data_IF_553135552301
#
_entry.id   IF_553135552301
#
_cell.length_a   1.000
_cell.length_b   1.000
_cell.length_c   1.000
_cell.angle_alpha   90.00
_cell.angle_beta   90.00
_cell.angle_gamma   90.00
#
_symmetry.space_group_name_H-M   'P 1'
#
loop_
_entity.id
_entity.type
_entity.pdbx_description
1 polymer ?
#
# COMPACT_ATOMS: atom_id res chain seq x y z
N UNK A 1 13.05 -1.30 2.82
CA UNK A 1 12.14 -2.25 3.04
C UNK A 1 11.23 -2.84 2.25
N UNK A 2 11.37 -3.78 0.65
CA UNK A 2 10.93 -4.57 0.01
C UNK A 2 10.47 -5.78 0.53
N UNK A 3 9.20 -5.41 1.31
CA UNK A 3 8.01 -6.90 1.51
C UNK A 3 8.48 -7.78 2.50
N UNK A 4 9.99 -8.27 2.40
CA UNK A 4 10.33 -9.32 3.66
C UNK A 4 10.64 -8.61 4.61
N UNK A 5 10.73 -9.42 5.65
CA UNK A 5 10.88 -8.87 7.25
C UNK A 5 11.59 -10.27 7.69
N UNK A 6 12.54 -9.74 8.81
CA UNK A 6 13.10 -11.04 9.75
C UNK A 6 12.26 -11.78 10.37
N UNK A 7 12.80 -12.46 10.52
CA UNK A 7 11.75 -14.15 10.90
C UNK A 7 10.86 -13.47 12.24
N UNK A 8 12.14 -12.90 13.07
CA UNK A 8 11.51 -12.87 14.72
C UNK A 8 10.53 -11.63 14.83
N UNK A 9 10.74 -10.57 13.53
CA UNK A 9 9.87 -9.74 13.90
C UNK A 9 8.10 -10.06 13.10
N UNK A 10 8.24 -10.68 12.08
CA UNK A 10 7.02 -11.42 11.71
C UNK A 10 6.29 -12.43 12.95
N UNK A 11 6.94 -13.32 13.09
CA UNK A 11 6.34 -14.04 14.13
C UNK A 11 6.12 -12.94 15.95
N UNK A 12 6.38 -12.28 15.99
CA UNK A 12 5.81 -11.77 16.96
C UNK A 12 4.94 -10.62 16.36
N UNK A 13 4.38 -10.30 15.42
CA UNK A 13 3.61 -9.65 14.92
C UNK A 13 3.56 -8.78 14.26
N UNK A 14 4.78 -8.44 13.53
CA UNK A 14 5.30 -7.52 12.54
C UNK A 14 4.59 -6.06 12.46
N UNK A 15 4.23 -5.65 11.81
CA UNK A 15 3.43 -3.98 11.81
C UNK A 15 1.84 -4.06 12.71
N UNK A 16 1.93 -5.30 13.20
CA UNK A 16 0.19 -5.44 13.82
C UNK A 16 1.25 -4.74 15.70
N UNK A 17 2.21 -4.70 15.73
CA UNK A 17 2.71 -4.36 17.29
C UNK A 17 2.25 -2.67 16.92
N UNK A 18 2.33 -2.43 18.32
CA UNK A 18 2.21 -0.91 18.69
C UNK A 18 3.20 -0.18 18.34
N UNK A 19 4.31 -1.28 18.78
CA UNK A 19 6.20 -0.55 18.42
C UNK A 19 6.89 -1.07 17.75
N UNK A 20 6.25 -1.49 16.33
CA UNK A 20 6.79 -1.26 15.16
C UNK A 20 7.32 -0.41 14.71
N UNK A 21 6.63 0.75 14.71
CA UNK A 21 7.15 1.98 14.66
C UNK A 21 8.59 2.38 14.42
N UNK A 22 8.99 1.75 16.15
CA UNK A 22 10.17 2.57 16.86
C UNK A 22 11.34 1.52 16.10
N UNK A 23 10.71 0.20 16.72
CA UNK A 23 11.66 -1.08 15.98
C UNK A 23 12.20 -0.93 14.06
N UNK A 24 11.03 -0.37 13.44
CA UNK A 24 11.46 0.41 11.89
C UNK A 24 12.39 1.19 11.66
N UNK A 25 12.58 2.46 12.54
CA UNK A 25 12.98 3.33 12.42
C UNK A 25 14.64 3.13 13.27
N UNK A 26 14.83 2.43 14.04
CA UNK A 26 15.74 1.78 14.65
C UNK A 26 16.77 1.38 12.86
N UNK A 27 16.14 0.37 12.60
CA UNK A 27 16.73 -0.24 11.50
C UNK A 27 16.92 0.90 10.71
N UNK A 28 16.15 1.64 10.12
CA UNK A 28 16.14 2.70 8.87
C UNK A 28 17.26 3.99 9.52
N UNK A 29 17.56 4.35 10.98
CA UNK A 29 18.92 4.62 11.38
C UNK A 29 19.95 3.93 11.19
N UNK A 30 19.99 2.40 11.52
CA UNK A 30 21.07 2.03 11.28
C UNK A 30 21.26 2.02 9.91
N UNK A 31 20.66 1.88 8.73
CA UNK A 31 21.17 2.04 7.12
C UNK A 31 21.26 3.22 7.16
N UNK A 32 20.74 4.49 7.36
CA UNK A 32 21.47 5.59 7.20
C UNK A 32 22.73 5.96 7.69
N UNK A 33 23.41 5.45 8.64
CA UNK A 33 24.25 5.78 9.36
C UNK A 33 25.27 4.83 8.53
N UNK A 34 25.05 3.67 8.06
CA UNK A 34 25.91 2.73 7.53
C UNK A 34 26.38 3.15 6.09
N UNK A 35 25.35 3.60 5.13
CA UNK A 35 24.70 4.17 3.80
C UNK A 35 25.17 5.14 3.48
N UNK A 36 24.29 6.15 4.25
CA UNK A 36 24.02 7.60 3.97
C UNK A 36 25.07 8.08 3.31
N UNK A 37 26.50 8.10 3.60
CA UNK A 37 27.45 9.13 2.75
C UNK A 37 27.49 8.34 1.38
N UNK A 38 26.91 7.49 0.90
CA UNK A 38 27.05 6.53 -0.83
C UNK A 38 25.70 6.61 -1.00
N UNK A 39 24.84 7.17 -0.77
CA UNK A 39 23.17 7.19 -1.45
C UNK A 39 22.40 8.83 -1.40
N UNK A 40 22.34 9.05 -2.38
CA UNK A 40 21.48 10.62 -2.43
C UNK A 40 19.86 10.37 -1.87
N UNK A 41 19.24 9.22 -1.98
CA UNK A 41 17.79 8.81 -1.66
C UNK A 41 17.66 7.20 -0.60
N UNK A 42 17.02 7.77 -0.01
CA UNK A 42 16.13 6.34 0.72
C UNK A 42 14.82 6.27 0.31
N UNK A 43 14.72 5.05 0.26
CA UNK A 43 13.06 4.42 -0.03
C UNK A 43 13.14 3.66 1.29
N UNK A 44 12.20 4.42 2.13
CA UNK A 44 11.94 3.86 3.36
C UNK A 44 10.70 2.15 3.17
N UNK A 45 9.79 1.84 2.45
CA UNK A 45 9.21 1.34 1.96
C UNK A 45 8.54 1.14 0.91
N UNK A 46 8.41 -0.16 -0.30
CA UNK A 46 8.08 -0.16 -1.23
C UNK A 46 6.38 -0.35 -1.21
N UNK A 47 5.75 0.14 -1.39
CA UNK A 47 3.97 -0.59 -1.52
C UNK A 47 3.47 -0.95 -0.13
N UNK A 48 3.45 0.28 0.66
CA UNK A 48 2.88 -0.76 2.25
C UNK A 48 1.46 -0.80 1.74
N UNK A 49 0.83 0.16 0.94
CA UNK A 49 -0.85 -0.48 0.47
C UNK A 49 -1.08 -1.82 -0.23
N UNK A 50 0.08 -2.26 -1.06
CA UNK A 50 -0.20 -3.83 -1.75
C UNK A 50 -0.02 -5.02 -0.23
N UNK A 51 1.47 -4.54 0.48
CA UNK A 51 1.29 -5.18 1.93
C UNK A 51 0.61 -5.32 2.71
N UNK A 52 -0.11 -4.19 2.96
CA UNK A 52 -1.37 -4.17 3.88
C UNK A 52 -2.57 -5.01 3.02
N UNK A 53 -2.83 -4.95 2.17
CA UNK A 53 -3.86 -4.99 1.41
C UNK A 53 -3.87 -7.00 1.31
N UNK A 54 -2.43 -8.18 0.77
CA UNK A 54 -2.39 -8.99 0.65
C UNK A 54 -2.25 -9.80 2.03
N UNK A 55 -1.67 -9.25 3.10
CA UNK A 55 -1.21 -9.74 4.16
C UNK A 55 -2.70 -9.74 4.87
N UNK A 56 -3.52 -8.58 4.69
CA UNK A 56 -4.42 -8.55 5.99
C UNK A 56 -5.96 -8.35 5.50
N UNK A 57 -6.17 -8.23 4.18
CA UNK A 57 -7.54 -8.07 3.34
C UNK A 57 -7.92 -9.04 2.22
N UNK A 58 -6.98 -9.29 1.50
CA UNK A 58 -7.16 -10.97 0.44
C UNK A 58 -6.31 -11.50 1.01
N UNK A 59 -5.22 -12.01 2.40
CA UNK A 59 -5.12 -13.34 2.67
C UNK A 59 -3.59 -13.96 1.71
N UNK A 60 -3.76 -13.38 0.54
CA UNK A 60 -2.68 -13.87 -0.46
C UNK A 60 -1.00 -14.10 -0.35
N UNK A 61 -0.45 -12.95 1.28
CA UNK A 61 0.91 -12.80 1.73
C UNK A 61 0.46 -13.21 3.35
N UNK A 62 1.76 -13.70 3.84
CA UNK A 62 1.79 -13.87 5.27
C UNK A 62 1.16 -12.31 6.26
N UNK A 63 0.56 -11.81 7.01
CA UNK A 63 0.14 -13.41 8.05
C UNK A 63 -1.21 -14.17 7.57
N UNK A 64 -1.42 -14.18 6.21
CA UNK A 64 -2.52 -14.44 5.60
C UNK A 64 -4.05 -14.25 6.34
N UNK A 65 -4.35 -13.13 6.38
CA UNK A 65 -5.49 -12.48 6.97
C UNK A 65 -6.42 -12.24 6.08
N UNK A 66 -7.56 -12.80 6.11
CA UNK A 66 -8.23 -12.36 4.89
C UNK A 66 -9.86 -11.68 5.77
N UNK A 67 -10.68 -10.82 4.91
CA UNK A 67 -11.62 -9.83 5.01
C UNK A 67 -12.47 -10.27 4.13
N UNK A 68 -13.10 -11.19 3.90
CA UNK A 68 -14.48 -11.38 3.04
C UNK A 68 -15.95 -10.79 3.19
N UNK A 69 -16.41 -9.80 2.27
CA UNK A 69 -18.07 -9.33 2.52
C UNK A 69 -18.99 -10.61 2.39
N UNK A 70 -18.48 -11.20 1.35
CA UNK A 70 -19.03 -12.37 1.67
C UNK A 70 -19.65 -13.55 3.01
N UNK A 71 -18.48 -13.34 3.71
CA UNK A 71 -18.63 -14.02 4.87
C UNK A 71 -19.50 -13.24 6.43
N UNK A 72 -20.11 -11.75 5.71
CA UNK A 72 -21.17 -10.82 6.53
C UNK A 72 -22.32 -10.98 5.57
N UNK A 73 -22.17 -11.65 4.22
CA UNK A 73 -23.80 -11.78 3.45
C UNK A 73 -24.27 -13.42 3.64
N UNK A 74 -23.30 -13.83 3.99
CA UNK A 74 -23.93 -15.60 4.08
C UNK A 74 -25.19 -15.52 5.25
N UNK A 75 -25.99 -14.80 5.20
CA UNK A 75 -26.90 -14.96 6.39
C UNK A 75 -28.41 -16.04 6.16
N UNK A 76 -27.43 -17.30 5.38
CA UNK A 76 -28.90 -17.94 4.64
C UNK A 76 -29.21 -19.42 5.11
N UNK A 77 -27.99 -20.08 5.94
CA UNK A 77 -28.04 -21.33 6.63
C UNK A 77 -27.13 -21.75 7.48
N UNK A 78 -26.98 -20.97 8.87
CA UNK A 78 -26.38 -21.93 9.97
C UNK A 78 -25.74 -20.53 10.98
N UNK A 79 -27.02 -20.17 11.90
CA UNK A 79 -26.81 -19.14 12.59
C UNK A 79 -25.43 -19.39 13.76
N UNK A 80 -25.14 -20.74 13.94
CA UNK A 80 -23.62 -20.52 15.10
C UNK A 80 -22.30 -19.82 14.07
N UNK A 81 -22.39 -20.53 13.08
CA UNK A 81 -20.82 -20.45 12.10
C UNK A 81 -20.90 -19.14 11.51
N UNK A 82 -21.85 -18.36 11.36
CA UNK A 82 -22.09 -17.07 10.81
C UNK A 82 -21.23 -16.10 11.85
N UNK A 83 -21.66 -15.65 13.11
CA UNK A 83 -21.17 -14.72 14.18
C UNK A 83 -20.15 -15.02 14.06
N UNK A 84 -19.50 -16.10 14.33
CA UNK A 84 -18.20 -16.79 14.45
C UNK A 84 -16.93 -16.08 13.50
N UNK A 85 -17.33 -15.89 12.00
CA UNK A 85 -16.68 -15.68 10.34
C UNK A 85 -17.65 -14.27 10.02
N UNK A 86 -18.39 -13.49 10.59
CA UNK A 86 -18.83 -12.21 10.74
C UNK A 86 -17.85 -11.42 11.49
N UNK A 87 -17.39 -12.05 12.87
CA UNK A 87 -17.05 -11.37 13.90
C UNK A 87 -15.56 -11.33 13.64
N UNK A 88 -14.64 -12.61 12.76
CA UNK A 88 -13.43 -12.71 12.63
C UNK A 88 -13.26 -11.51 11.62
N UNK A 89 -14.29 -11.34 10.63
CA UNK A 89 -14.22 -10.34 9.25
C UNK A 89 -13.91 -9.12 9.71
N UNK A 90 -14.81 -9.02 10.48
CA UNK A 90 -14.67 -7.21 10.96
C UNK A 90 -13.43 -7.16 12.17
N UNK A 91 -13.11 -8.57 13.13
CA UNK A 91 -11.86 -8.19 13.50
C UNK A 91 -10.35 -7.59 12.19
N UNK A 92 -10.94 -8.42 11.57
CA UNK A 92 -9.41 -8.77 10.49
C UNK A 92 -9.27 -7.07 9.67
N UNK A 93 -10.54 -6.42 9.52
CA UNK A 93 -10.68 -5.00 8.90
C UNK A 93 -9.86 -4.58 9.96
N UNK A 94 -10.12 -4.18 11.26
CA UNK A 94 -10.05 -3.21 12.44
C UNK A 94 -8.06 -3.31 12.69
N UNK A 95 -7.32 -4.61 12.29
CA UNK A 95 -5.78 -5.07 12.17
C UNK A 95 -5.27 -4.46 11.33
N UNK A 96 -6.24 -4.76 9.83
CA UNK A 96 -5.46 -3.99 8.76
C UNK A 96 -5.75 -2.73 8.59
N UNK A 97 -6.18 -1.79 9.33
CA UNK A 97 -6.50 -0.50 9.73
C UNK A 97 -5.51 -0.02 10.67
N UNK A 98 -5.33 -0.89 11.81
CA UNK A 98 -4.38 -0.81 12.54
C UNK A 98 -2.69 -0.67 11.89
N UNK A 99 -2.27 -2.03 11.01
CA UNK A 99 -1.11 -1.99 9.90
C UNK A 99 -1.17 -1.31 9.08
N UNK A 100 -1.74 -0.37 8.75
CA UNK A 100 -1.80 0.53 7.56
C UNK A 100 -1.40 2.11 8.31
N UNK A 101 -2.00 2.26 9.74
CA UNK A 101 -1.63 3.44 10.81
C UNK A 101 -0.17 3.24 11.36
N UNK A 102 -0.05 2.04 11.73
CA UNK A 102 1.59 1.68 11.95
C UNK A 102 2.74 1.79 10.63
N UNK A 103 1.90 1.31 9.46
CA UNK A 103 3.52 1.45 8.37
C UNK A 103 3.19 2.64 8.16
N UNK A 104 2.49 3.62 8.53
CA UNK A 104 2.80 5.19 8.25
C UNK A 104 3.51 6.24 9.30
N UNK A 105 3.18 5.25 10.65
CA UNK A 105 4.16 6.11 11.83
C UNK A 105 5.47 5.50 11.68
N UNK A 106 5.58 4.12 11.53
CA UNK A 106 6.62 3.74 11.07
C UNK A 106 7.70 4.18 9.52
N UNK A 107 7.14 4.57 9.16
CA UNK A 107 7.53 5.70 7.65
C UNK A 107 7.93 7.06 8.29
N UNK A 108 7.39 7.81 9.11
CA UNK A 108 7.16 9.71 9.59
C UNK A 108 8.54 8.92 10.50
N UNK A 109 8.47 8.02 11.66
CA UNK A 109 9.87 7.95 12.34
C UNK A 109 10.83 7.64 11.88
N UNK A 110 10.88 6.61 10.65
CA UNK A 110 12.11 6.28 10.03
C UNK A 110 13.00 7.61 9.28
N UNK A 111 11.77 8.71 8.42
CA UNK A 111 12.36 9.64 8.03
C UNK A 111 13.14 10.61 8.88
N UNK A 112 12.38 10.65 10.17
CA UNK A 112 12.85 11.46 11.28
C UNK A 112 14.18 11.43 11.69
N UNK A 113 14.05 9.69 11.75
CA UNK A 113 15.62 8.47 12.52
C UNK A 113 16.81 9.02 10.98
N UNK A 114 16.52 9.11 9.67
CA UNK A 114 17.24 9.24 8.40
C UNK A 114 17.78 10.73 8.21
N UNK A 115 17.02 11.66 8.86
CA UNK A 115 17.45 12.83 8.68
C UNK A 115 18.39 13.48 10.07
N UNK A 116 17.79 13.11 10.80
CA UNK A 116 18.96 12.81 11.96
C UNK A 116 20.53 12.48 12.01
N UNK A 117 20.22 11.51 11.22
CA UNK A 117 21.82 10.28 10.96
C UNK A 117 22.79 10.88 9.64
N UNK A 118 21.63 11.39 8.00
CA UNK A 118 22.22 11.28 7.26
C UNK A 118 21.25 12.88 6.36
N UNK A 119 21.20 14.28 7.08
CA UNK A 119 20.43 15.40 6.45
C UNK A 119 20.27 15.52 4.97
N UNK A 120 21.00 14.74 4.36
CA UNK A 120 21.26 15.48 2.45
C UNK A 120 20.65 14.47 2.14
N UNK A 121 20.44 13.52 2.70
CA UNK A 121 19.39 11.82 2.11
C UNK A 121 18.45 12.18 1.94
N UNK A 122 17.32 12.35 0.65
CA UNK A 122 16.27 12.46 0.29
C UNK A 122 15.54 11.23 0.83
N UNK A 123 14.60 10.97 1.27
CA UNK A 123 13.90 9.95 1.75
C UNK A 123 12.35 10.62 0.90
N UNK A 124 11.96 9.00 0.70
CA UNK A 124 10.45 8.36 0.16
C UNK A 124 9.96 7.38 0.85
N UNK A 125 8.80 7.31 0.44
CA UNK A 125 8.27 5.96 0.02
C UNK A 125 7.45 6.04 -1.30
N UNK A 126 7.66 4.80 -1.82
CA UNK A 126 7.34 4.15 -3.25
C UNK A 126 5.69 3.70 -3.15
N UNK A 127 4.62 4.26 -4.14
CA UNK A 127 3.72 3.97 -3.65
C UNK A 127 3.22 2.84 -4.72
N UNK A 128 2.18 2.01 -4.88
CA UNK A 128 1.66 1.56 -5.91
C UNK A 128 0.12 2.29 -6.18
N UNK A 129 0.35 3.14 -7.78
CA UNK A 129 -0.92 3.35 -7.51
C UNK A 129 -1.74 2.58 -8.46
N UNK A 130 -2.86 2.37 -8.19
CA UNK A 130 -3.69 1.73 -9.51
C UNK A 130 -4.38 3.13 -9.40
N UNK A 131 -5.10 3.33 -10.82
CA UNK A 131 -5.66 4.40 -11.18
C UNK A 131 -7.46 3.69 -11.22
N UNK A 132 -8.16 3.81 -10.53
CA UNK A 132 -9.56 3.70 -10.15
C UNK A 132 -10.18 4.79 -11.01
N UNK A 133 -11.04 4.14 -12.24
CA UNK A 133 -11.72 5.17 -12.75
C UNK A 133 -13.07 4.60 -12.94
N UNK A 134 -14.40 5.48 -13.38
CA UNK A 134 -15.71 4.28 -13.21
C UNK A 134 -16.29 5.17 -15.16
N UNK A 135 -17.27 4.23 -15.18
CA UNK A 135 -18.09 4.95 -16.59
C UNK A 135 -19.15 5.97 -16.14
N UNK A 136 -20.03 6.62 -16.73
CA UNK A 136 -21.12 7.77 -16.77
C UNK A 136 -22.07 6.93 -15.14
N UNK A 137 -22.18 6.35 -14.65
CA UNK A 137 -23.00 5.36 -13.30
C UNK A 137 -22.55 6.06 -12.37
N UNK A 138 -23.10 6.70 -11.56
CA UNK A 138 -22.86 7.45 -10.59
C UNK A 138 -22.10 6.73 -9.00
N UNK A 139 -22.98 5.36 -9.22
CA UNK A 139 -22.64 4.12 -8.17
C UNK A 139 -21.03 3.74 -8.45
N UNK A 140 -20.77 3.85 -9.57
CA UNK A 140 -19.56 3.39 -10.14
C UNK A 140 -18.65 4.70 -9.69
N UNK A 141 -19.02 6.11 -9.76
CA UNK A 141 -18.30 6.88 -9.81
C UNK A 141 -17.78 6.82 -7.83
N UNK A 142 -18.77 6.94 -7.09
CA UNK A 142 -18.87 6.77 -6.10
C UNK A 142 -17.74 5.40 -5.92
N UNK A 143 -17.81 4.45 -6.06
CA UNK A 143 -16.93 3.33 -5.92
C UNK A 143 -15.16 3.87 -6.55
N UNK A 144 -15.19 4.33 -7.32
CA UNK A 144 -14.28 4.64 -7.94
C UNK A 144 -13.28 6.19 -7.09
N UNK A 145 -14.07 7.10 -6.38
CA UNK A 145 -14.12 7.73 -5.75
C UNK A 145 -13.13 6.60 -4.31
N UNK A 146 -13.83 6.19 -3.76
CA UNK A 146 -13.82 5.52 -2.23
C UNK A 146 -12.38 4.33 -2.67
N UNK A 147 -12.80 4.09 -3.25
CA UNK A 147 -11.21 3.08 -4.35
C UNK A 147 -10.26 4.16 -3.60
N UNK A 148 -9.78 4.82 -4.79
CA UNK A 148 -8.73 5.94 -4.92
C UNK A 148 -8.02 6.36 -3.74
N UNK A 149 -9.02 6.77 -2.85
CA UNK A 149 -9.24 7.57 -1.45
C UNK A 149 -8.68 6.22 -0.55
N UNK A 150 -9.22 5.29 -0.33
CA UNK A 150 -8.43 4.49 0.49
C UNK A 150 -6.86 3.71 0.01
N UNK A 151 -7.09 3.57 -1.38
CA UNK A 151 -5.63 2.44 -1.64
C UNK A 151 -4.71 3.95 -2.00
N UNK A 152 -4.51 5.47 -2.25
CA UNK A 152 -3.90 5.95 -1.92
C UNK A 152 -3.98 7.51 -1.22
N UNK A 153 -4.92 8.07 -1.20
CA UNK A 153 -5.37 9.27 -0.08
C UNK A 153 -4.70 8.69 1.19
N UNK A 154 -5.78 8.39 2.18
CA UNK A 154 -5.28 7.82 3.60
C UNK A 154 -3.92 7.93 3.83
N UNK A 155 -2.86 7.04 2.84
CA UNK A 155 -1.66 7.09 3.24
C UNK A 155 -0.73 8.43 3.24
N UNK A 156 -0.96 8.82 2.16
CA UNK A 156 -0.42 9.74 1.97
C UNK A 156 -0.88 11.14 2.56
N UNK A 157 -1.75 11.02 2.62
CA UNK A 157 -2.33 12.21 3.71
C UNK A 157 -1.62 12.42 5.35
N UNK A 158 -1.26 10.76 5.94
CA UNK A 158 -0.57 10.40 6.96
C UNK A 158 1.49 10.70 6.97
N UNK A 159 1.47 10.58 5.77
CA UNK A 159 3.42 10.46 5.55
C UNK A 159 3.61 11.96 4.59
N UNK A 160 2.81 12.76 4.12
CA UNK A 160 2.72 13.39 3.15
C UNK A 160 4.31 14.92 3.77
N UNK A 161 4.23 15.08 5.11
CA UNK A 161 4.84 15.86 5.86
C UNK A 161 6.56 15.24 6.12
N UNK A 162 6.39 13.97 6.20
CA UNK A 162 7.77 13.15 6.16
C UNK A 162 8.38 12.78 5.00
N UNK A 163 8.00 13.27 3.74
CA UNK A 163 8.74 13.12 2.81
C UNK A 163 9.03 13.87 1.91
N UNK A 164 10.04 13.86 1.33
CA UNK A 164 11.30 15.03 0.51
C UNK A 164 10.73 14.97 -1.20
N UNK A 165 10.29 13.59 -1.63
CA UNK A 165 9.29 13.11 -2.71
C UNK A 165 8.90 11.89 -2.77
N UNK A 166 7.83 11.43 -3.40
CA UNK A 166 7.10 10.39 -3.79
C UNK A 166 7.47 9.35 -5.18
N UNK A 167 7.41 7.72 -4.74
CA UNK A 167 7.83 7.17 -5.72
C UNK A 167 7.03 6.77 -6.19
N UNK A 168 6.63 6.24 -7.29
CA UNK A 168 5.23 5.30 -8.26
C UNK A 168 6.10 4.84 -8.93
N UNK A 169 5.06 2.94 -8.43
CA UNK A 169 4.93 2.01 -9.30
C UNK A 169 3.38 1.83 -10.04
N UNK A 170 3.82 1.69 -10.90
CA UNK A 170 2.68 1.82 -11.77
C UNK A 170 2.52 0.62 -13.06
N UNK A 171 1.62 -0.21 -12.68
CA UNK A 171 1.24 -1.34 -13.90
C UNK A 171 0.26 -1.42 -14.49
N UNK A 172 -1.04 -1.49 -14.03
CA UNK A 172 -2.56 -1.40 -14.56
C UNK A 172 -3.01 -0.64 -13.93
N UNK A 173 -4.34 -0.08 -14.71
CA UNK A 173 -5.23 0.32 -14.43
C UNK A 173 -6.98 -0.51 -14.52
N UNK A 174 -7.88 0.04 -13.55
CA UNK A 174 -8.99 -0.46 -13.61
C UNK A 174 -10.24 0.65 -13.51
N UNK A 175 -11.05 0.36 -14.07
CA UNK A 175 -12.69 0.65 -14.44
C UNK A 175 -13.58 0.09 -14.11
N UNK A 176 -14.38 0.71 -13.01
CA UNK A 176 -15.54 0.18 -12.47
C UNK A 176 -16.61 0.68 -13.77
N UNK A 177 -16.88 -0.96 -13.78
CA UNK A 177 -18.61 -0.90 -15.09
C UNK A 177 -17.94 -0.79 -16.28
N UNK A 178 -16.74 -0.73 -16.65
CA UNK A 178 -15.67 -1.18 -17.87
C UNK A 178 -16.76 -2.35 -18.60
N UNK A 179 -16.97 -2.40 -19.42
CA UNK A 179 -17.26 -3.33 -20.56
C UNK A 179 -16.39 -3.58 -21.75
N UNK A 180 -15.21 -3.23 -21.72
CA UNK A 180 -14.08 -3.19 -22.87
C UNK A 180 -13.71 -4.41 -22.65
N UNK A 181 -13.27 -5.15 -23.65
CA UNK A 181 -12.61 -6.11 -23.76
C UNK A 181 -10.68 -5.45 -23.92
N UNK A 182 -10.07 -5.60 -22.64
CA UNK A 182 -8.45 -5.11 -22.47
C UNK A 182 -7.59 -6.36 -22.61
N UNK A 183 -6.68 -5.98 -23.76
CA UNK A 183 -5.44 -6.69 -23.87
C UNK A 183 -5.16 -6.81 -22.52
N UNK A 184 -4.57 -8.17 -21.78
CA UNK A 184 -4.21 -8.80 -20.57
C UNK A 184 -2.60 -8.83 -20.52
N UNK A 185 -1.97 -8.80 -19.35
CA UNK A 185 -1.00 -9.14 -18.86
C UNK A 185 -0.97 -10.93 -18.65
N UNK A 186 0.22 -11.24 -18.67
CA UNK A 186 0.20 -12.55 -18.44
C UNK A 186 -0.36 -12.68 -16.72
N UNK A 187 -0.29 -11.90 -15.93
CA UNK A 187 -0.60 -11.59 -14.16
C UNK A 187 -1.57 -11.26 -14.81
N UNK A 188 -3.10 -11.01 -15.55
CA UNK A 188 -4.53 -10.92 -16.16
C UNK A 188 -5.03 -9.27 -15.57
N UNK A 189 -3.28 -8.43 -15.41
CA UNK A 189 -3.80 -7.03 -15.37
C UNK A 189 -4.29 -6.51 -16.74
N UNK A 190 -5.05 -5.61 -16.72
CA UNK A 190 -5.13 -4.35 -18.18
C UNK A 190 -4.20 -3.74 -18.25
N UNK A 191 -3.67 -4.13 -19.57
CA UNK A 191 -2.57 -3.63 -20.18
C UNK A 191 -3.01 -1.77 -20.40
N UNK A 192 -2.62 -1.00 -20.17
CA UNK A 192 -2.95 0.35 -19.91
C UNK A 192 -1.52 1.41 -19.70
N UNK A 193 -0.82 1.52 -20.39
CA UNK A 193 0.47 2.12 -20.21
C UNK A 193 0.00 3.58 -20.08
N UNK A 194 -0.71 4.22 -20.96
CA UNK A 194 -1.39 5.67 -21.09
C UNK A 194 -2.03 6.35 -19.73
N UNK A 195 -2.35 5.32 -19.13
CA UNK A 195 -3.08 5.95 -17.49
C UNK A 195 -1.92 5.94 -16.64
N UNK A 196 -0.27 5.95 -16.86
CA UNK A 196 0.18 6.12 -15.67
C UNK A 196 0.81 7.57 -15.97
N UNK A 197 -0.03 8.46 -16.56
CA UNK A 197 -0.25 9.95 -16.94
C UNK A 197 -1.58 10.42 -15.33
N UNK A 198 -2.76 9.38 -15.52
CA UNK A 198 -3.29 9.73 -14.43
C UNK A 198 -2.89 9.18 -12.75
N UNK A 199 -2.26 8.38 -12.84
CA UNK A 199 -1.29 8.06 -11.44
C UNK A 199 -0.07 9.49 -11.33
N UNK A 200 0.41 9.83 -11.91
CA UNK A 200 1.49 11.19 -12.24
C UNK A 200 0.32 12.03 -11.29
N UNK A 201 -0.55 12.52 -12.52
CA UNK A 201 -0.94 13.40 -11.75
C UNK A 201 -2.00 13.26 -10.56
N UNK A 202 -2.43 12.48 -9.96
CA UNK A 202 -3.08 11.61 -9.00
C UNK A 202 -1.59 12.10 -7.79
N UNK A 203 -0.30 11.58 -7.78
CA UNK A 203 0.26 11.77 -6.90
C UNK A 203 0.83 13.94 -6.69
N UNK A 204 0.67 14.27 -8.22
CA UNK A 204 1.23 15.51 -7.41
C UNK A 204 0.01 16.17 -7.17
N UNK A 205 -0.43 16.17 -6.42
CA UNK A 205 -1.97 16.60 -5.79
C UNK A 205 -1.40 16.61 -4.59
N UNK A 206 -0.27 16.05 -4.02
CA UNK A 206 -0.15 16.29 -2.86
C UNK A 206 1.39 16.85 -2.55
N UNK A 207 1.81 17.87 -3.40
CA UNK A 207 2.51 18.63 -3.98
C UNK A 207 4.37 18.59 -3.79
N UNK A 208 4.24 17.13 -4.14
CA UNK A 208 5.71 16.34 -3.73
C UNK A 208 6.14 16.49 -5.19
N UNK A 209 7.60 16.46 -5.71
CA UNK A 209 7.92 15.52 -6.69
C UNK A 209 7.57 14.58 -6.46
N UNK A 210 7.54 14.02 -7.79
CA UNK A 210 7.16 12.36 -8.18
C UNK A 210 8.37 11.60 -8.70
N UNK A 211 8.81 10.31 -8.46
CA UNK A 211 10.12 9.78 -9.34
C UNK A 211 8.92 8.42 -9.69
N UNK A 212 9.26 7.67 -10.83
CA UNK A 212 8.53 6.37 -11.21
C UNK A 212 9.71 5.30 -11.43
N UNK A 213 9.56 4.49 -9.63
CA UNK A 213 10.29 3.46 -9.47
C UNK A 213 10.11 2.58 -10.09
N UNK A 214 9.18 2.33 -10.39
CA UNK A 214 8.53 1.31 -11.58
C UNK A 214 7.66 1.33 -11.98
N UNK A 215 7.99 1.09 -13.24
CA UNK A 215 6.82 0.51 -14.39
C UNK A 215 7.36 -0.60 -15.49
N UNK A 216 6.17 -1.12 -16.16
CA UNK A 216 6.37 -2.50 -16.53
C UNK A 216 5.33 -2.98 -17.10
N UNK A 217 5.20 -4.07 -17.96
CA UNK A 217 4.33 -5.09 -18.23
C UNK A 217 4.84 -6.65 -17.72
N UNK A 218 4.21 -7.17 -17.06
CA UNK A 218 4.19 -8.84 -16.83
C UNK A 218 3.81 -9.41 -18.43
N UNK A 219 5.29 -9.84 -18.79
CA UNK A 219 5.38 -10.50 -20.54
C UNK A 219 6.15 -12.06 -19.73
N UNK A 220 5.37 -12.62 -19.97
CA UNK A 220 6.78 -14.01 -20.37
C UNK A 220 7.49 -14.27 -21.30
N UNK A 221 7.36 -13.32 -22.61
CA UNK A 221 8.45 -13.99 -23.59
C UNK A 221 9.42 -13.11 -23.85
#
# INVERSE_FOLDING_TARGET
>A
WHFTLPLWFSESGGFERKDSPQIFARYAKFVAEQLGGQVTHITTMNEPNVVGSNGWLRGSWPPFKRFALTDMVSITNSGRDFESKAQKSVKNILVYQRVMKNLAKAHNAAYTAIKQSAPHVQVNVVKHVIVFSANWNPFNKIKAAVANYSWTTVFMNRTRRHLDLVGLNYFFYTQFGDKRQWRKTDMDWNFAPEHIYDALVRLSKFGLPVFVSEAGVADAD
#
